data_IF_734593969590
#
_entry.id   IF_734593969590
#
_cell.length_a   1.000
_cell.length_b   1.000
_cell.length_c   1.000
_cell.angle_alpha   90.00
_cell.angle_beta   90.00
_cell.angle_gamma   90.00
#
_symmetry.space_group_name_H-M   'P 1'
#
loop_
_entity.id
_entity.type
_entity.pdbx_description
1 polymer ?
#
# COMPACT_ATOMS: atom_id res chain seq x y z
N UNK A 1 9.87 3.72 -24.84
CA UNK A 1 9.30 5.19 -24.18
C UNK A 1 9.36 4.92 -22.56
N UNK A 2 9.72 6.06 -21.96
CA UNK A 2 9.94 5.76 -20.71
C UNK A 2 8.83 6.59 -19.43
N UNK A 3 9.27 6.27 -18.51
CA UNK A 3 8.22 6.57 -17.04
C UNK A 3 8.76 8.17 -17.23
N UNK A 4 6.84 9.57 -17.18
CA UNK A 4 7.20 10.44 -17.10
C UNK A 4 7.09 10.59 -15.05
N UNK A 5 7.29 11.92 -14.73
CA UNK A 5 6.92 12.37 -13.58
C UNK A 5 5.79 11.88 -12.70
N UNK A 6 4.67 11.87 -13.49
CA UNK A 6 3.87 11.52 -12.67
C UNK A 6 3.00 9.66 -12.34
N UNK A 7 4.16 8.82 -13.56
CA UNK A 7 4.39 7.87 -12.86
C UNK A 7 5.52 7.28 -12.30
N UNK A 8 6.45 8.44 -12.16
CA UNK A 8 7.39 7.93 -10.72
C UNK A 8 6.52 8.09 -9.26
N UNK A 9 5.78 8.76 -9.94
CA UNK A 9 4.95 9.58 -8.11
C UNK A 9 4.30 8.06 -7.81
N UNK A 10 3.39 7.54 -9.50
CA UNK A 10 2.09 5.92 -8.80
C UNK A 10 3.49 5.37 -8.37
N UNK A 11 4.47 4.96 -9.10
CA UNK A 11 5.50 4.09 -8.33
C UNK A 11 6.14 3.90 -7.13
N UNK A 12 6.22 5.19 -6.75
CA UNK A 12 6.98 5.48 -5.25
C UNK A 12 5.64 4.95 -4.46
N UNK A 13 4.39 5.57 -4.73
CA UNK A 13 3.62 5.75 -3.53
C UNK A 13 2.67 4.38 -3.47
N UNK A 14 2.59 3.31 -4.56
CA UNK A 14 2.86 2.09 -4.39
C UNK A 14 4.05 1.52 -3.38
N UNK A 15 4.80 1.43 -3.71
CA UNK A 15 6.03 1.13 -3.12
C UNK A 15 5.84 1.48 -1.50
N UNK A 16 5.29 2.47 -1.52
CA UNK A 16 5.62 3.02 -0.01
C UNK A 16 4.12 2.54 0.61
N UNK A 17 3.32 2.11 0.17
CA UNK A 17 2.03 1.10 1.17
C UNK A 17 3.08 0.07 1.75
N UNK A 18 3.83 -0.50 1.58
CA UNK A 18 4.74 -1.47 2.09
C UNK A 18 5.46 -1.37 3.29
N UNK A 19 6.32 0.00 3.07
CA UNK A 19 6.61 1.01 4.04
C UNK A 19 6.03 1.70 5.25
N UNK A 20 4.31 1.42 4.84
CA UNK A 20 4.24 2.76 6.13
C UNK A 20 3.02 1.26 6.48
N UNK A 21 2.53 0.17 5.88
CA UNK A 21 1.67 -0.92 6.57
C UNK A 21 2.79 -2.34 6.89
N UNK A 22 3.11 -2.25 7.87
CA UNK A 22 4.11 -3.60 7.91
C UNK A 22 3.61 -4.70 7.68
N UNK A 23 2.25 -5.41 7.68
CA UNK A 23 1.69 -6.09 7.18
C UNK A 23 1.37 -6.17 5.54
N UNK A 24 1.82 -5.43 4.95
CA UNK A 24 1.53 -5.32 3.21
C UNK A 24 3.17 -5.59 2.70
N UNK A 25 2.59 -6.50 1.58
CA UNK A 25 3.90 -6.58 1.03
C UNK A 25 3.20 -6.22 -0.65
N UNK A 26 4.03 -5.09 -1.25
CA UNK A 26 3.70 -4.92 -2.37
C UNK A 26 4.50 -5.89 -3.51
N UNK A 27 4.09 -6.43 -4.76
CA UNK A 27 4.48 -7.41 -5.60
C UNK A 27 4.21 -7.16 -6.73
N UNK A 28 4.47 -7.61 -8.18
CA UNK A 28 4.41 -7.40 -9.22
C UNK A 28 3.51 -6.05 -9.39
N UNK A 29 3.41 -5.13 -10.28
CA UNK A 29 2.66 -4.14 -10.66
C UNK A 29 2.98 -3.51 -12.48
N UNK A 30 1.96 -3.49 -13.12
CA UNK A 30 1.70 -2.44 -14.64
C UNK A 30 1.41 -1.18 -14.39
N UNK A 31 2.10 -0.50 -14.71
CA UNK A 31 2.07 1.11 -15.26
C UNK A 31 1.27 1.06 -16.82
N UNK A 32 0.08 1.70 -16.96
CA UNK A 32 -0.07 1.96 -18.31
C UNK A 32 -0.40 3.34 -18.34
N UNK A 33 -0.65 3.96 -19.49
CA UNK A 33 -1.19 5.65 -19.81
C UNK A 33 -2.28 5.41 -19.36
N UNK A 34 -3.16 4.97 -19.07
CA UNK A 34 -4.63 5.05 -18.37
C UNK A 34 -4.83 3.93 -17.16
N UNK A 35 -4.41 3.45 -17.00
CA UNK A 35 -4.57 2.26 -15.59
C UNK A 35 -3.29 1.61 -14.59
N UNK A 36 -3.71 1.13 -13.93
CA UNK A 36 -2.78 0.89 -13.03
C UNK A 36 -3.28 -0.57 -12.43
N UNK A 37 -2.21 -1.58 -12.75
CA UNK A 37 -2.60 -3.22 -12.10
C UNK A 37 -1.65 -3.58 -10.95
N UNK A 38 -1.76 -3.78 -10.07
CA UNK A 38 -0.68 -4.29 -8.57
C UNK A 38 -1.18 -5.19 -8.03
N UNK A 39 -0.34 -6.20 -7.82
CA UNK A 39 -0.61 -7.06 -6.34
C UNK A 39 -0.48 -7.03 -5.18
N UNK A 40 -0.77 -6.99 -4.39
CA UNK A 40 -0.39 -7.00 -3.28
C UNK A 40 -0.75 -8.00 -1.67
N UNK A 41 0.25 -8.54 -0.97
CA UNK A 41 0.08 -9.47 -0.23
C UNK A 41 -0.49 -8.76 1.18
N UNK A 42 -1.62 -9.06 2.43
CA UNK A 42 -2.00 -8.64 3.45
C UNK A 42 -1.80 -9.58 4.45
N UNK A 43 -0.48 -9.70 4.99
CA UNK A 43 0.27 -10.92 5.74
C UNK A 43 -0.71 -10.73 7.24
N UNK A 44 -0.50 -11.72 7.71
CA UNK A 44 -0.93 -12.03 9.25
C UNK A 44 0.20 -11.56 9.77
N UNK A 45 0.47 -10.50 10.58
CA UNK A 45 1.95 -10.42 11.57
C UNK A 45 1.11 -11.33 12.75
N UNK A 46 2.00 -12.42 12.62
CA UNK A 46 2.16 -13.26 14.01
C UNK A 46 3.58 -13.02 14.60
N UNK A 47 2.96 -12.39 16.17
CA UNK A 47 4.25 -12.23 16.94
C UNK A 47 4.34 -13.53 17.24
N UNK A 48 5.98 -14.01 17.58
CA UNK A 48 6.24 -15.64 18.12
C UNK A 48 5.61 -15.95 19.08
N UNK A 49 4.16 -16.98 18.48
CA UNK A 49 3.73 -18.12 19.65
C UNK A 49 2.08 -18.67 19.62
N UNK A 50 1.89 -19.66 19.43
CA UNK A 50 0.61 -20.11 19.11
C UNK A 50 -0.03 -20.00 19.48
N UNK A 51 -1.20 -18.83 19.04
CA UNK A 51 -2.61 -18.28 19.78
C UNK A 51 -2.89 -17.33 19.32
N UNK A 52 -1.80 -16.35 18.80
CA UNK A 52 -2.13 -14.84 18.17
C UNK A 52 -3.37 -14.79 17.36
N UNK A 53 -4.78 -14.23 17.85
CA UNK A 53 -5.32 -13.84 16.71
C UNK A 53 -5.53 -12.10 16.81
N UNK A 54 -4.73 -12.01 15.94
CA UNK A 54 -5.06 -10.36 15.43
C UNK A 54 -5.94 -9.82 15.12
N UNK A 55 -6.91 -10.18 15.34
CA UNK A 55 -8.39 -9.36 15.63
C UNK A 55 -9.18 -9.15 16.59
N UNK A 56 -7.84 -8.83 17.54
CA UNK A 56 -8.31 -7.92 19.04
C UNK A 56 -8.04 -6.84 19.46
N UNK A 57 -8.41 -5.78 19.50
CA UNK A 57 -7.79 -4.24 20.25
C UNK A 57 -7.44 -4.61 21.63
N UNK A 58 -6.16 -4.37 21.37
CA UNK A 58 -5.50 -4.19 22.56
C UNK A 58 -4.14 -3.20 22.41
N UNK A 59 -3.88 -2.94 23.60
CA UNK A 59 -2.68 -1.99 23.82
C UNK A 59 -1.36 -2.95 23.11
N UNK A 60 -0.48 -2.15 22.07
CA UNK A 60 0.65 -2.69 21.61
C UNK A 60 -0.25 -3.74 19.92
N UNK A 61 -0.99 -4.09 19.79
CA UNK A 61 -1.64 -4.46 18.72
C UNK A 61 -1.24 -3.56 17.27
N UNK A 62 -0.98 -3.81 16.30
CA UNK A 62 -0.95 -3.41 15.12
C UNK A 62 -2.33 -4.11 14.40
N UNK A 63 -3.68 -2.59 14.16
CA UNK A 63 -4.56 -2.86 13.52
C UNK A 63 -4.77 -2.98 12.03
N UNK A 64 -4.89 -4.14 11.33
CA UNK A 64 -5.06 -4.23 10.22
C UNK A 64 -6.09 -3.57 9.77
N UNK A 65 -5.96 -2.24 8.20
CA UNK A 65 -6.92 -1.87 7.66
C UNK A 65 -7.32 -3.07 6.28
N UNK A 66 -8.52 -2.69 6.40
CA UNK A 66 -9.21 -3.60 4.87
C UNK A 66 -8.89 -2.54 3.47
N UNK A 67 -8.28 -3.57 3.24
CA UNK A 67 -7.88 -3.42 1.07
C UNK A 67 -8.44 -2.31 0.78
N UNK A 68 -9.70 -1.66 0.79
CA UNK A 68 -10.51 -0.69 0.11
C UNK A 68 -9.44 0.52 0.70
N UNK A 69 -9.27 0.89 2.45
CA UNK A 69 -8.39 1.70 2.72
C UNK A 69 -7.35 1.86 2.61
N UNK A 70 -6.10 0.82 2.18
CA UNK A 70 -4.98 0.59 1.93
C UNK A 70 -4.72 1.26 0.23
N UNK A 71 -5.71 1.24 -0.78
CA UNK A 71 -6.17 1.11 -1.86
C UNK A 71 -6.68 2.77 -1.68
N UNK A 72 -7.59 3.04 -1.17
CA UNK A 72 -7.81 4.72 -1.06
C UNK A 72 -6.62 5.65 -0.81
N UNK A 73 -5.74 5.15 0.15
CA UNK A 73 -4.56 6.09 0.62
C UNK A 73 -3.37 5.52 -0.94
N UNK A 74 -3.69 4.77 -1.43
CA UNK A 74 -2.34 5.10 -2.79
C UNK A 74 -2.95 6.05 -3.66
N UNK A 75 -4.24 5.85 -3.64
CA UNK A 75 -5.02 6.89 -4.66
C UNK A 75 -5.19 8.42 -4.45
N UNK A 76 -5.36 8.32 -3.03
CA UNK A 76 -5.20 9.95 -2.87
C UNK A 76 -4.15 10.42 -2.24
N UNK A 77 -2.50 9.33 -2.11
CA UNK A 77 -2.16 9.85 -1.90
C UNK A 77 -0.90 10.41 -3.32
N UNK A 78 -1.47 9.54 -3.92
CA UNK A 78 -0.65 9.55 -5.96
C UNK A 78 -1.35 11.01 -6.27
N UNK A 79 -2.90 11.27 -6.37
CA UNK A 79 -3.57 11.93 -6.81
C UNK A 79 -2.76 13.54 -6.39
N UNK A 80 -3.15 13.77 -4.82
CA UNK A 80 -2.79 15.15 -3.95
C UNK A 80 -1.50 15.32 -4.85
N UNK A 81 0.11 14.57 -4.99
CA UNK A 81 1.21 14.40 -5.17
C UNK A 81 1.17 14.96 -6.55
N UNK A 82 0.73 14.52 -7.65
CA UNK A 82 0.64 14.81 -9.24
C UNK A 82 -0.05 16.39 -9.24
N UNK A 83 -1.34 16.48 -8.08
CA UNK A 83 -1.82 18.02 -8.57
C UNK A 83 -1.21 18.62 -8.16
N UNK A 84 0.13 18.85 -7.01
CA UNK A 84 0.98 19.58 -6.44
C UNK A 84 1.72 20.12 -7.42
N UNK A 85 2.25 19.13 -8.76
CA UNK A 85 2.91 19.50 -9.80
C UNK A 85 2.67 20.23 -10.84
N UNK A 86 1.16 20.89 -10.77
CA UNK A 86 0.73 21.72 -11.24
C UNK A 86 0.73 23.47 -10.68
#
# INVERSE_FOLDING_TARGET
>A
MGINEAGKIITDTWQKLEKTYPYVVVDEYCLLPDHFHGILWIQELIPYGPGSKINLAGPGMIKIKPLGQLIGSFKTCSTKQINLMN
#
